data_IF_659027882003
#
_entry.id   IF_659027882003
#
_cell.length_a   1.000
_cell.length_b   1.000
_cell.length_c   1.000
_cell.angle_alpha   90.00
_cell.angle_beta   90.00
_cell.angle_gamma   90.00
#
_symmetry.space_group_name_H-M   'P 1'
#
loop_
_entity.id
_entity.type
_entity.pdbx_description
1 polymer ?
#
# COMPACT_ATOMS: atom_id res chain seq x y z
N UNK A 1 -16.93 9.88 -21.20
CA UNK A 1 -17.69 9.58 -19.85
C UNK A 1 -17.44 8.32 -19.33
N UNK A 2 -17.12 7.41 -19.72
CA UNK A 2 -16.69 6.25 -19.35
C UNK A 2 -15.38 6.32 -18.85
N UNK A 3 -14.27 7.07 -19.07
CA UNK A 3 -12.87 7.08 -18.67
C UNK A 3 -13.04 7.98 -17.12
N UNK A 4 -13.94 8.83 -17.14
CA UNK A 4 -14.27 9.57 -15.87
C UNK A 4 -14.58 8.69 -14.58
N UNK A 5 -15.40 7.88 -15.02
CA UNK A 5 -16.53 6.90 -14.06
C UNK A 5 -15.30 6.20 -13.53
N UNK A 6 -14.68 5.81 -14.29
CA UNK A 6 -13.27 4.21 -13.99
C UNK A 6 -12.49 5.21 -13.16
N UNK A 7 -11.89 6.49 -13.73
CA UNK A 7 -10.85 6.92 -13.20
C UNK A 7 -11.62 7.22 -11.32
N UNK A 8 -12.93 8.00 -11.33
CA UNK A 8 -13.23 8.12 -10.10
C UNK A 8 -13.91 6.76 -9.18
N UNK A 9 -13.95 5.68 -9.70
CA UNK A 9 -13.80 4.63 -9.01
C UNK A 9 -12.80 3.95 -8.52
N UNK A 10 -11.52 4.37 -9.41
CA UNK A 10 -10.07 4.43 -8.78
C UNK A 10 -9.89 4.78 -7.40
N UNK A 11 -9.90 6.37 -7.89
CA UNK A 11 -9.79 7.68 -6.68
C UNK A 11 -10.80 6.91 -5.69
N UNK A 12 -11.55 6.63 -5.76
CA UNK A 12 -12.70 6.16 -4.15
C UNK A 12 -11.91 5.22 -3.93
N UNK A 13 -11.25 3.75 -4.52
CA UNK A 13 -10.85 2.79 -3.95
C UNK A 13 -9.28 3.07 -3.26
N UNK A 14 -8.51 4.04 -3.74
CA UNK A 14 -7.81 4.42 -3.15
C UNK A 14 -7.77 5.21 -1.75
N UNK A 15 -8.91 6.22 -1.88
CA UNK A 15 -9.02 6.68 -0.53
C UNK A 15 -9.41 5.63 0.83
N UNK A 16 -10.34 4.64 0.20
CA UNK A 16 -10.48 3.63 1.04
C UNK A 16 -9.80 3.08 1.64
N UNK A 17 -8.21 2.72 0.77
CA UNK A 17 -7.17 2.07 1.07
C UNK A 17 -6.36 3.20 2.25
N UNK A 18 -6.44 4.28 1.91
CA UNK A 18 -5.77 5.29 2.70
C UNK A 18 -6.71 5.27 3.97
N UNK A 19 -7.65 5.63 4.27
CA UNK A 19 -8.06 5.28 5.67
C UNK A 19 -8.02 3.84 6.32
N UNK A 20 -8.50 2.64 5.94
CA UNK A 20 -7.48 1.41 6.24
C UNK A 20 -6.23 1.51 6.56
N UNK A 21 -5.21 2.10 6.06
CA UNK A 21 -3.46 2.03 6.40
C UNK A 21 -3.58 3.21 7.46
N UNK A 22 -3.97 4.13 7.92
CA UNK A 22 -4.04 5.60 8.76
C UNK A 22 -4.16 4.67 9.64
N UNK A 23 -5.75 3.81 9.57
CA UNK A 23 -6.34 3.16 11.23
C UNK A 23 -5.16 2.20 11.57
N UNK A 24 -4.13 1.33 10.56
CA UNK A 24 -3.17 0.29 10.80
C UNK A 24 -1.72 1.71 11.35
N UNK A 25 -1.91 2.93 11.08
CA UNK A 25 -0.43 3.30 11.30
C UNK A 25 -0.83 3.98 12.38
N UNK A 26 -2.26 4.37 13.24
CA UNK A 26 -2.25 5.05 14.36
C UNK A 26 -2.00 3.92 15.57
N UNK A 27 -2.65 2.37 15.17
CA UNK A 27 -2.68 1.41 16.00
C UNK A 27 -1.00 1.05 16.15
N UNK A 28 -0.18 1.22 15.19
CA UNK A 28 0.94 0.52 15.39
C UNK A 28 1.72 1.83 15.99
N UNK A 29 1.48 3.13 16.01
CA UNK A 29 1.96 4.11 17.01
C UNK A 29 1.43 3.72 18.65
N UNK A 30 -0.07 3.61 18.78
CA UNK A 30 0.14 2.66 20.14
C UNK A 30 1.04 1.81 20.69
N UNK A 31 1.22 0.66 19.81
CA UNK A 31 1.72 0.04 20.11
C UNK A 31 3.66 0.57 20.11
N UNK A 32 3.95 1.44 19.30
CA UNK A 32 5.63 2.33 19.59
C UNK A 32 5.38 2.91 21.50
N UNK A 33 4.19 3.80 21.66
CA UNK A 33 3.85 4.07 22.72
C UNK A 33 3.71 2.70 24.24
N UNK A 34 3.51 1.82 23.71
CA UNK A 34 3.49 0.55 24.77
C UNK A 34 4.63 0.34 25.13
N UNK A 35 5.80 -0.34 23.36
CA UNK A 35 7.17 -0.61 23.59
C UNK A 35 7.69 0.68 24.83
N UNK A 36 7.52 1.53 24.29
CA UNK A 36 8.54 2.88 25.00
C UNK A 36 8.21 2.57 26.46
N UNK A 37 6.73 2.27 27.20
CA UNK A 37 6.96 2.12 28.86
C UNK A 37 7.75 0.69 28.91
N UNK A 38 7.60 0.26 27.89
CA UNK A 38 8.93 -1.30 28.79
C UNK A 38 10.37 -1.23 28.34
N UNK A 39 10.75 0.00 27.69
CA UNK A 39 12.15 -0.11 27.20
C UNK A 39 12.90 1.60 27.30
N UNK A 40 12.15 2.19 28.01
CA UNK A 40 12.50 4.03 28.18
C UNK A 40 12.85 4.57 26.59
N UNK A 41 11.76 4.48 25.84
CA UNK A 41 12.35 5.08 24.84
C UNK A 41 11.49 5.71 23.92
N UNK A 42 10.49 6.62 25.03
CA UNK A 42 9.21 7.39 24.70
C UNK A 42 9.77 8.63 24.02
N UNK A 43 10.98 9.20 24.13
CA UNK A 43 11.73 10.05 23.63
C UNK A 43 11.46 9.82 21.82
N UNK A 44 12.03 8.73 21.19
CA UNK A 44 11.97 7.89 19.89
C UNK A 44 10.48 7.52 19.69
N UNK A 45 9.27 7.60 20.18
CA UNK A 45 8.28 7.22 20.07
C UNK A 45 7.18 8.28 19.47
N UNK A 46 7.61 9.42 20.09
CA UNK A 46 7.30 10.57 20.27
C UNK A 46 7.86 11.28 18.87
N UNK A 47 9.01 11.78 19.20
CA UNK A 47 9.98 12.14 17.80
C UNK A 47 9.95 11.09 16.18
N UNK A 48 9.73 10.65 16.56
CA UNK A 48 9.62 9.73 14.92
C UNK A 48 8.33 9.09 14.91
N UNK A 49 7.41 8.55 16.05
CA UNK A 49 6.26 7.64 15.86
C UNK A 49 4.90 9.12 15.34
N UNK A 50 4.90 9.64 16.21
CA UNK A 50 3.96 10.65 15.90
C UNK A 50 3.89 11.63 14.95
N UNK A 51 4.97 12.07 14.25
CA UNK A 51 5.31 12.75 12.61
C UNK A 51 5.16 11.67 11.76
N UNK A 52 5.50 10.22 11.82
CA UNK A 52 5.08 9.26 11.29
C UNK A 52 3.38 9.03 10.65
N UNK A 53 3.02 9.21 11.87
CA UNK A 53 1.15 9.04 11.86
C UNK A 53 0.75 10.14 11.74
N UNK A 54 0.91 11.65 12.08
CA UNK A 54 0.71 12.24 11.54
C UNK A 54 0.44 13.38 10.48
N UNK A 55 1.70 13.01 9.57
CA UNK A 55 1.76 13.54 8.45
C UNK A 55 0.98 13.00 7.31
N UNK A 56 1.15 11.83 7.01
CA UNK A 56 0.31 11.20 6.33
C UNK A 56 -1.45 11.36 6.33
N UNK A 57 -1.61 11.68 7.77
CA UNK A 57 -3.32 11.74 8.34
C UNK A 57 -3.41 13.03 7.58
N UNK A 58 -2.64 14.29 7.66
CA UNK A 58 -2.90 15.22 6.91
C UNK A 58 -3.19 15.27 5.65
N UNK A 59 -2.11 14.70 4.94
CA UNK A 59 -2.14 14.46 2.97
C UNK A 59 -3.27 14.16 3.06
N UNK A 60 -3.62 12.57 3.54
CA UNK A 60 -5.12 12.07 3.38
C UNK A 60 -6.41 13.08 3.08
N UNK A 61 -6.04 13.37 4.83
CA UNK A 61 -7.43 14.69 5.08
C UNK A 61 -7.47 15.71 3.96
N UNK A 62 -6.15 15.93 3.38
CA UNK A 62 -6.58 17.20 2.17
C UNK A 62 -6.55 17.10 0.75
N UNK A 63 -5.99 15.19 0.45
CA UNK A 63 -5.87 14.77 -0.81
C UNK A 63 -6.00 13.82 -0.89
N UNK A 64 -7.31 12.97 0.12
CA UNK A 64 -7.79 12.10 -0.04
C UNK A 64 -7.66 10.81 -1.79
N UNK A 65 -6.92 10.08 -1.78
CA UNK A 65 -7.24 9.11 -2.58
C UNK A 65 -6.70 9.48 -3.87
N UNK A 66 -5.18 10.77 -3.59
CA UNK A 66 -4.42 10.99 -4.32
C UNK A 66 -2.84 10.29 -4.71
N UNK A 67 -1.97 9.99 -5.68
CA UNK A 67 -1.66 8.96 -6.40
C UNK A 67 -0.24 9.46 -4.89
N UNK A 68 0.04 10.37 -4.58
CA UNK A 68 1.41 10.65 -3.45
C UNK A 68 0.66 9.97 -1.92
N UNK A 69 -0.68 9.72 -1.20
CA UNK A 69 -0.82 9.51 -0.45
C UNK A 69 -0.19 8.24 -0.37
N UNK A 70 -0.59 6.74 -1.19
CA UNK A 70 -0.18 5.58 -0.95
C UNK A 70 1.55 5.59 -1.02
N UNK A 71 2.39 6.38 -1.26
CA UNK A 71 3.67 6.39 -1.60
C UNK A 71 3.89 6.49 0.07
N UNK A 72 3.32 7.56 0.44
CA UNK A 72 3.60 8.12 1.75
C UNK A 72 3.06 7.60 2.75
N UNK A 73 2.24 6.68 2.28
CA UNK A 73 1.90 5.80 4.07
C UNK A 73 2.74 4.53 3.84
N UNK A 74 2.96 3.83 2.46
CA UNK A 74 3.93 2.99 2.76
C UNK A 74 5.27 3.37 3.47
N UNK A 75 5.97 4.48 2.84
CA UNK A 75 7.05 4.73 3.33
C UNK A 75 6.51 4.77 5.13
N UNK A 76 5.72 5.63 5.51
CA UNK A 76 5.54 5.94 7.51
C UNK A 76 4.77 4.43 7.63
N UNK A 77 4.51 3.23 7.22
CA UNK A 77 4.40 1.91 7.70
C UNK A 77 6.02 1.64 7.61
N UNK A 78 6.58 1.84 6.60
CA UNK A 78 8.04 0.91 6.81
C UNK A 78 8.64 1.82 7.96
N UNK A 79 8.68 3.35 8.38
CA UNK A 79 9.58 3.92 9.22
C UNK A 79 8.38 3.26 10.65
N UNK A 80 7.91 3.11 11.00
CA UNK A 80 7.40 3.09 12.07
C UNK A 80 7.54 1.56 12.52
N UNK A 81 7.78 0.32 11.62
CA UNK A 81 8.26 -0.86 11.75
C UNK A 81 9.73 -0.70 12.12
N UNK A 82 10.62 0.15 11.51
CA UNK A 82 11.57 0.12 12.04
C UNK A 82 11.83 0.84 13.08
N UNK A 83 10.45 1.78 13.60
CA UNK A 83 10.70 2.23 15.62
C UNK A 83 10.68 1.37 15.93
N UNK A 84 9.77 0.56 15.46
CA UNK A 84 9.28 -0.90 17.01
C UNK A 84 10.57 -1.63 16.68
N UNK A 85 11.42 -1.85 15.67
CA UNK A 85 12.57 -2.81 15.59
C UNK A 85 13.61 -1.79 16.98
N UNK A 86 13.95 -0.46 16.46
CA UNK A 86 14.69 0.40 17.19
C UNK A 86 14.06 -0.28 19.06
N UNK A 87 12.91 0.29 18.72
CA UNK A 87 12.59 -0.07 20.28
C UNK A 87 12.67 -1.26 21.61
N UNK A 88 12.73 -1.99 20.40
CA UNK A 88 12.99 -3.58 20.84
C UNK A 88 14.38 -4.18 20.48
N UNK A 89 14.97 -3.02 20.43
CA UNK A 89 16.85 -3.97 20.57
C UNK A 89 17.00 -3.92 19.14
N UNK A 90 15.93 -4.33 18.45
CA UNK A 90 16.67 -5.00 16.87
C UNK A 90 16.33 -6.50 17.14
N UNK A 91 15.35 -6.89 17.70
CA UNK A 91 15.20 -8.58 18.06
C UNK A 91 14.44 -8.84 16.84
N UNK A 92 14.35 -10.03 16.42
CA UNK A 92 14.19 -10.61 15.07
C UNK A 92 12.09 -10.87 15.19
N UNK A 93 11.81 -10.76 16.16
CA UNK A 93 9.89 -10.93 16.38
C UNK A 93 9.63 -9.94 15.73
N UNK A 94 10.12 -8.29 15.76
CA UNK A 94 9.90 -7.32 14.76
C UNK A 94 9.49 -7.03 13.66
N UNK A 95 10.42 -7.91 13.13
CA UNK A 95 11.08 -7.30 11.58
C UNK A 95 9.86 -8.31 10.96
N UNK A 96 9.20 -9.24 11.94
CA UNK A 96 7.79 -10.14 11.15
C UNK A 96 6.98 -8.54 10.55
N UNK A 97 7.02 -7.83 11.32
CA UNK A 97 5.87 -6.55 11.56
C UNK A 97 6.33 -6.05 9.52
N UNK A 98 7.53 -6.12 8.97
CA UNK A 98 7.54 -5.55 7.34
C UNK A 98 7.43 -6.61 6.71
N UNK A 99 6.96 -7.72 6.48
CA UNK A 99 6.30 -8.70 5.82
C UNK A 99 5.06 -8.24 6.06
N UNK A 100 4.50 -7.90 7.02
CA UNK A 100 3.20 -8.25 7.26
C UNK A 100 2.56 -6.69 6.64
N UNK A 101 3.16 -5.95 7.14
CA UNK A 101 3.16 -4.21 6.20
C UNK A 101 3.07 -4.59 4.86
N UNK A 102 4.14 -5.27 4.17
CA UNK A 102 4.28 -5.76 2.77
C UNK A 102 3.01 -5.93 2.44
N UNK A 103 2.59 -6.85 3.02
CA UNK A 103 1.46 -7.43 2.38
C UNK A 103 -0.02 -6.76 2.60
N UNK A 104 0.04 -5.70 3.97
CA UNK A 104 -1.15 -5.00 3.84
C UNK A 104 -0.95 -3.86 2.91
N UNK A 105 -0.06 -3.64 2.00
CA UNK A 105 0.11 -2.59 0.94
C UNK A 105 -0.63 -3.32 -0.62
N UNK A 106 -0.88 -4.32 -0.38
CA UNK A 106 -2.05 -4.89 -1.47
C UNK A 106 -3.29 -4.04 -1.49
N UNK A 107 -3.84 -3.54 -0.76
CA UNK A 107 -4.62 -3.18 -0.52
C UNK A 107 -4.67 -2.06 -1.86
N UNK A 108 -3.34 -1.19 -2.01
CA UNK A 108 -3.46 -0.64 -2.75
C UNK A 108 -3.25 -0.84 -4.48
N UNK A 109 -3.55 -2.14 -4.48
CA UNK A 109 -3.36 -2.77 -6.21
C UNK A 109 -2.19 -1.99 -6.76
N UNK A 110 -1.07 -1.64 -6.62
CA UNK A 110 0.01 -0.91 -7.37
C UNK A 110 1.42 -1.19 -6.69
N UNK A 111 1.52 -2.13 -7.49
CA UNK A 111 3.16 -2.71 -7.63
C UNK A 111 4.25 -1.53 -6.90
N UNK A 112 4.24 -0.54 -7.66
CA UNK A 112 4.67 0.60 -7.57
C UNK A 112 5.38 0.95 -5.39
N UNK A 113 3.74 0.70 -5.02
CA UNK A 113 3.80 1.30 -3.70
C UNK A 113 4.61 0.04 -2.80
N UNK A 114 4.80 -1.31 -3.15
CA UNK A 114 5.06 -2.28 -2.39
C UNK A 114 6.87 -2.12 -3.02
N UNK A 115 6.79 -1.86 -4.24
CA UNK A 115 8.49 -1.73 -4.65
C UNK A 115 9.01 -0.50 -3.68
N UNK A 116 8.50 0.96 -3.58
CA UNK A 116 8.73 1.49 -2.66
C UNK A 116 9.35 1.44 -1.30
N UNK A 117 7.82 0.44 -0.58
CA UNK A 117 8.25 -0.08 0.89
C UNK A 117 9.84 -0.92 0.84
N UNK A 118 9.72 -1.58 -0.05
CA UNK A 118 10.47 -2.71 0.15
C UNK A 118 12.07 -2.15 -0.09
N UNK A 119 12.20 -0.57 -1.50
CA UNK A 119 13.59 -0.15 -1.43
C UNK A 119 13.75 0.75 0.17
N UNK A 120 12.98 1.40 0.48
CA UNK A 120 13.07 1.70 2.15
C UNK A 120 13.70 1.17 3.33
N UNK A 121 13.02 -0.50 2.93
CA UNK A 121 13.19 -1.17 3.86
C UNK A 121 14.84 -1.70 3.84
N UNK A 122 15.22 -2.18 2.33
CA UNK A 122 16.82 -2.07 1.99
C UNK A 122 17.53 -1.23 2.56
N UNK A 123 17.58 0.21 2.04
CA UNK A 123 17.78 1.55 2.68
C UNK A 123 18.00 1.74 3.82
N UNK A 124 16.83 1.51 4.67
CA UNK A 124 16.97 1.83 6.26
C UNK A 124 18.33 0.43 6.74
N UNK A 125 17.71 -0.74 6.67
CA UNK A 125 19.06 -2.05 7.07
C UNK A 125 19.88 -1.56 6.94
N UNK A 126 20.38 -1.53 5.64
CA UNK A 126 21.74 -1.47 5.16
C UNK A 126 22.33 -0.16 5.36
N UNK A 127 21.65 1.09 5.87
CA UNK A 127 22.41 2.11 6.19
C UNK A 127 22.46 1.87 7.56
N UNK A 128 21.43 1.60 8.56
CA UNK A 128 21.41 1.71 9.88
C UNK A 128 22.51 0.34 10.14
N UNK A 129 22.40 -0.60 9.97
CA UNK A 129 23.29 -1.61 9.85
C UNK A 129 24.69 -1.11 10.08
N UNK A 130 25.46 -0.29 9.62
CA UNK A 130 26.65 0.29 8.98
C UNK A 130 27.09 1.56 10.40
N UNK A 131 25.77 2.21 10.66
CA UNK A 131 25.50 3.20 11.70
C UNK A 131 25.71 2.16 12.91
N UNK A 132 24.50 1.52 13.10
CA UNK A 132 25.18 0.16 14.40
C UNK A 132 26.54 0.17 14.62
N UNK A 133 27.10 -0.55 13.27
CA UNK A 133 28.33 -1.23 13.42
C UNK A 133 29.33 -0.01 14.28
N UNK A 134 28.87 1.24 13.70
CA UNK A 134 30.52 2.45 14.17
C UNK A 134 29.68 3.00 15.21
N UNK A 135 28.70 2.45 15.78
CA UNK A 135 28.36 2.92 17.47
C UNK A 135 27.25 4.06 17.62
N UNK A 136 27.00 4.47 16.41
CA UNK A 136 25.92 5.63 16.52
C UNK A 136 24.51 5.63 17.65
N UNK A 137 24.37 4.10 18.50
CA UNK A 137 23.14 4.42 18.98
C UNK A 137 22.07 3.35 18.17
N UNK A 138 21.97 4.00 17.27
CA UNK A 138 20.79 2.70 16.59
C UNK A 138 21.13 1.63 16.87
N UNK A 139 19.72 1.02 16.37
CA UNK A 139 19.55 -0.30 16.38
C UNK A 139 18.54 -1.15 15.69
N UNK A 140 19.02 -1.74 14.34
CA UNK A 140 17.92 -2.39 13.36
C UNK A 140 18.13 -3.51 13.68
N UNK A 141 19.46 -4.17 14.17
CA UNK A 141 19.86 -5.95 14.43
C UNK A 141 20.11 -5.74 15.17
N UNK A 142 19.63 -7.13 16.35
CA UNK A 142 20.11 -7.75 17.34
C UNK A 142 21.66 -7.67 17.53
N UNK A 143 22.45 -7.77 16.46
CA UNK A 143 23.81 -7.86 16.61
C UNK A 143 23.75 -7.63 14.81
N UNK A 144 25.03 -6.13 14.35
CA UNK A 144 25.08 -6.09 13.19
C UNK A 144 25.53 -7.01 12.35
N UNK A 145 25.34 -7.03 10.84
CA UNK A 145 26.14 -8.22 10.02
C UNK A 145 25.79 -8.23 8.81
N UNK A 146 26.43 -7.72 7.95
CA UNK A 146 25.97 -8.20 6.19
C UNK A 146 25.83 -9.06 6.17
N UNK A 147 25.93 -9.96 6.53
CA UNK A 147 25.47 -11.88 5.88
C UNK A 147 24.19 -11.93 6.40
N UNK A 148 23.44 -11.56 7.89
CA UNK A 148 22.08 -11.27 8.33
C UNK A 148 21.58 -10.71 7.35
N UNK A 149 21.59 -9.09 6.85
CA UNK A 149 21.26 -8.80 6.34
C UNK A 149 20.80 -8.85 4.98
N UNK A 150 21.77 -9.61 4.23
CA UNK A 150 21.41 -10.20 2.94
C UNK A 150 20.71 -11.89 2.84
N UNK A 151 20.69 -12.08 3.57
CA UNK A 151 18.97 -13.48 4.53
C UNK A 151 18.10 -12.76 4.46
N UNK A 152 18.43 -11.36 4.81
CA UNK A 152 16.28 -11.13 5.47
C UNK A 152 16.34 -10.29 4.09
N UNK A 153 16.95 -9.92 3.25
CA UNK A 153 16.99 -8.85 1.85
C UNK A 153 16.47 -10.31 0.98
N UNK A 154 16.75 -11.19 0.94
CA UNK A 154 16.19 -12.39 0.23
C UNK A 154 14.93 -12.94 0.15
N UNK A 155 14.17 -12.83 1.18
CA UNK A 155 13.36 -13.28 1.71
C UNK A 155 12.54 -11.70 1.16
N UNK A 156 12.58 -10.27 1.90
CA UNK A 156 11.51 -9.42 1.31
C UNK A 156 12.17 -9.37 -0.44
N UNK A 157 12.94 -9.60 -0.81
CA UNK A 157 12.71 -9.63 -2.45
C UNK A 157 11.91 -10.76 -2.91
N UNK A 158 12.23 -12.35 -2.53
CA UNK A 158 11.02 -12.95 -2.79
C UNK A 158 9.50 -12.81 -2.93
N UNK A 159 9.63 -11.99 -1.03
CA UNK A 159 7.95 -11.90 -1.32
C UNK A 159 7.46 -10.33 -1.90
N UNK A 160 7.98 -9.88 -2.14
CA UNK A 160 8.02 -8.30 -3.21
C UNK A 160 7.63 -8.88 -4.39
N UNK A 161 8.51 -10.39 -4.86
CA UNK A 161 7.92 -10.30 -6.44
C UNK A 161 7.05 -10.88 -6.23
N UNK A 162 6.91 -11.62 -5.46
CA UNK A 162 5.27 -12.25 -5.23
C UNK A 162 4.01 -11.26 -5.02
N UNK A 163 3.94 -10.22 -4.33
CA UNK A 163 3.14 -9.19 -3.72
C UNK A 163 3.12 -8.26 -5.11
N UNK A 164 4.31 -8.08 -5.89
CA UNK A 164 4.15 -7.33 -7.38
C UNK A 164 3.28 -8.03 -8.11
N UNK A 165 3.46 -8.97 -8.42
CA UNK A 165 2.51 -9.64 -9.34
C UNK A 165 1.00 -9.61 -8.68
N UNK A 166 0.88 -10.39 -7.56
CA UNK A 166 -0.73 -10.21 -7.17
C UNK A 166 -1.31 -8.79 -7.51
N UNK A 167 -0.03 -7.75 -6.97
CA UNK A 167 -0.82 -5.95 -7.05
C UNK A 167 -1.34 -5.75 -8.53
N UNK A 168 -0.36 -6.49 -9.61
CA UNK A 168 -0.64 -5.66 -11.23
C UNK A 168 -1.81 -7.32 -11.51
N UNK A 169 -1.89 -8.15 -10.69
CA UNK A 169 -3.40 -9.10 -11.19
C UNK A 169 -4.73 -8.61 -11.00
N UNK A 170 -4.39 -8.08 -9.33
CA UNK A 170 -5.53 -7.42 -8.83
C UNK A 170 -5.90 -5.94 -9.18
N UNK A 171 -4.78 -5.34 -9.57
CA UNK A 171 -5.08 -3.89 -10.50
C UNK A 171 -5.91 -4.08 -12.09
N UNK A 172 -5.57 -5.12 -12.49
CA UNK A 172 -6.69 -5.57 -13.80
C UNK A 172 -8.23 -6.02 -13.62
N UNK A 173 -7.51 -6.81 -12.75
CA UNK A 173 -9.48 -7.78 -12.30
C UNK A 173 -10.44 -6.51 -11.75
N UNK A 174 -9.77 -5.26 -11.27
CA UNK A 174 -10.10 -3.98 -10.74
C UNK A 174 -10.61 -2.94 -11.94
N UNK A 175 -10.20 -3.25 -12.94
CA UNK A 175 -10.15 -1.95 -14.14
C UNK A 175 -11.25 -3.09 -14.90
N UNK A 176 -11.28 -4.04 -15.16
CA UNK A 176 -12.70 -4.74 -15.55
C UNK A 176 -13.51 -4.91 -15.08
N UNK A 177 -13.55 -4.81 -13.66
CA UNK A 177 -14.59 -4.69 -13.15
C UNK A 177 -15.15 -3.52 -13.56
N UNK A 178 -14.52 -2.40 -12.82
CA UNK A 178 -14.82 -0.99 -13.22
C UNK A 178 -15.80 -0.55 -14.93
N UNK A 179 -14.79 -1.29 -16.22
CA UNK A 179 -15.37 -1.27 -16.77
C UNK A 179 -16.67 -1.55 -17.44
N UNK A 180 -16.94 -3.32 -16.87
CA UNK A 180 -18.48 -3.82 -16.71
C UNK A 180 -19.65 -2.78 -16.46
N UNK A 181 -18.79 -2.41 -15.11
CA UNK A 181 -19.85 -1.33 -14.77
C UNK A 181 -21.01 -0.05 -14.90
N UNK A 182 -19.36 0.40 -15.74
CA UNK A 182 -19.41 1.54 -16.56
C UNK A 182 -20.22 1.17 -18.08
N UNK A 183 -19.88 0.34 -18.44
CA UNK A 183 -20.84 -0.15 -19.55
C UNK A 183 -22.38 -0.51 -19.28
N UNK A 184 -22.41 -1.54 -18.47
CA UNK A 184 -24.06 -1.61 -17.55
C UNK A 184 -24.56 -0.38 -17.77
N UNK A 185 -24.14 0.83 -16.59
CA UNK A 185 -24.69 1.83 -16.57
C UNK A 185 -24.87 2.50 -17.83
N UNK A 186 -23.97 2.57 -18.74
CA UNK A 186 -24.22 3.11 -19.82
C UNK A 186 -25.96 2.45 -20.59
N UNK A 187 -25.84 1.57 -20.52
CA UNK A 187 -27.41 0.64 -21.34
C UNK A 187 -28.31 0.87 -20.66
N UNK A 188 -28.18 1.59 -19.54
CA UNK A 188 -29.44 1.86 -18.73
C UNK A 188 -29.76 3.48 -18.76
N UNK A 189 -30.41 3.64 -19.49
CA UNK A 189 -31.36 5.09 -20.19
C UNK A 189 -31.74 5.98 -18.84
N UNK A 190 -31.64 7.22 -18.83
CA UNK A 190 -33.11 7.67 -18.00
C UNK A 190 -34.01 7.72 -18.32
N UNK A 191 -34.42 6.77 -17.03
CA UNK A 191 -36.13 6.31 -17.40
C UNK A 191 -36.39 5.02 -17.29
N UNK A 192 -35.30 3.94 -17.44
CA UNK A 192 -35.85 2.28 -17.13
C UNK A 192 -35.99 1.79 -18.71
N UNK A 193 -35.64 3.00 -19.46
CA UNK A 193 -35.20 1.94 -21.28
C UNK A 193 -33.79 1.76 -20.66
N UNK A 194 -33.66 0.61 -21.94
CA UNK A 194 -32.11 0.27 -22.03
C UNK A 194 -31.77 0.55 -23.30
N UNK A 195 -31.06 1.42 -23.56
CA UNK A 195 -30.03 2.42 -24.65
C UNK A 195 -29.11 1.24 -24.97
N UNK A 196 -29.36 0.75 -26.29
CA UNK A 196 -28.02 -0.41 -26.82
C UNK A 196 -27.17 0.63 -28.03
N UNK A 197 -27.66 1.54 -27.86
CA UNK A 197 -26.69 2.29 -28.83
C UNK A 197 -25.51 2.65 -28.16
N UNK A 198 -25.29 2.68 -26.78
CA UNK A 198 -24.22 3.19 -26.25
C UNK A 198 -22.82 2.10 -26.83
N UNK A 199 -22.18 2.79 -27.67
CA UNK A 199 -21.18 2.18 -28.30
C UNK A 199 -19.50 2.40 -27.49
N UNK A 200 -19.20 2.01 -26.21
CA UNK A 200 -18.28 2.52 -25.00
C UNK A 200 -16.99 1.78 -25.53
N UNK A 201 -15.73 2.91 -26.02
CA UNK A 201 -14.38 1.97 -25.87
C UNK A 201 -14.16 1.22 -24.90
N UNK A 202 -14.62 -0.14 -25.11
CA UNK A 202 -13.98 -0.93 -24.22
C UNK A 202 -12.63 -1.52 -24.45
N UNK A 203 -11.86 -1.75 -23.08
CA UNK A 203 -10.20 -2.37 -23.51
C UNK A 203 -10.21 -3.67 -22.88
N UNK A 204 -11.31 -4.52 -21.76
CA UNK A 204 -10.95 -5.55 -21.40
C UNK A 204 -12.20 -6.88 -22.18
N UNK A 205 -11.48 -8.23 -22.00
CA UNK A 205 -12.19 -9.04 -22.62
C UNK A 205 -13.88 -9.42 -22.12
N UNK A 206 -13.69 -9.16 -21.17
CA UNK A 206 -15.53 -8.97 -20.53
C UNK A 206 -16.01 -8.46 -20.84
N UNK A 207 -15.75 -6.99 -21.04
CA UNK A 207 -16.95 -6.13 -21.76
C UNK A 207 -16.55 -6.02 -23.52
N UNK A 208 -16.07 -6.64 -23.62
CA UNK A 208 -16.06 -6.78 -25.13
C UNK A 208 -16.86 -7.67 -25.45
N UNK A 209 -17.08 -9.01 -24.29
CA UNK A 209 -17.90 -9.75 -25.01
C UNK A 209 -19.60 -9.43 -24.87
N UNK A 210 -19.18 -8.65 -23.88
CA UNK A 210 -20.53 -7.79 -23.50
C UNK A 210 -21.57 -6.66 -24.40
N UNK A 211 -20.50 -6.13 -25.24
CA UNK A 211 -20.15 -5.56 -26.68
C UNK A 211 -20.77 -6.09 -27.97
N UNK A 212 -20.67 -7.23 -27.56
CA UNK A 212 -20.47 -8.12 -28.64
C UNK A 212 -22.19 -8.80 -28.46
N UNK A 213 -22.35 -9.38 -27.39
CA UNK A 213 -23.42 -9.25 -27.20
C UNK A 213 -24.47 -8.43 -27.67
N UNK A 214 -24.16 -7.05 -26.74
CA UNK A 214 -24.97 -6.55 -27.32
C UNK A 214 -26.07 -5.57 -28.57
N UNK A 215 -24.60 -6.36 -29.76
CA UNK A 215 -24.46 -5.71 -30.64
C UNK A 215 -25.36 -7.11 -31.72
N UNK A 216 -25.54 -7.96 -31.22
CA UNK A 216 -26.66 -9.31 -31.90
C UNK A 216 -27.78 -8.51 -31.14
N UNK A 217 -28.37 -7.87 -30.30
CA UNK A 217 -29.56 -7.97 -30.12
C UNK A 217 -29.73 -6.69 -30.63
N UNK A 218 -29.19 -5.54 -31.82
CA UNK A 218 -29.15 -4.68 -32.42
C UNK A 218 -29.72 -4.99 -33.81
N UNK A 219 -29.74 -6.16 -34.30
CA UNK A 219 -30.16 -7.05 -35.47
C UNK A 219 -31.29 -7.39 -35.53
#
# INVERSE_FOLDING_TARGET
>A
MSNLRVEETLRQQSHKADCLVLGILWAMFVLALALSGLHDTLGWALAVGLPTALVPTVMVFLAGGAPANRFANAIALIVMCALHIHQGAGRDELHFGLFVVLAFLLCYRDWKVIAVAAAVTALHHLSFNYLQELGYGVRCLAQPGIAIVLVHAGYVVAETVVLCYLAVLLRRETVQAAELRASVAALQGEGGEIDLRADEAVRSDSARALRDVVRLLQR
#
